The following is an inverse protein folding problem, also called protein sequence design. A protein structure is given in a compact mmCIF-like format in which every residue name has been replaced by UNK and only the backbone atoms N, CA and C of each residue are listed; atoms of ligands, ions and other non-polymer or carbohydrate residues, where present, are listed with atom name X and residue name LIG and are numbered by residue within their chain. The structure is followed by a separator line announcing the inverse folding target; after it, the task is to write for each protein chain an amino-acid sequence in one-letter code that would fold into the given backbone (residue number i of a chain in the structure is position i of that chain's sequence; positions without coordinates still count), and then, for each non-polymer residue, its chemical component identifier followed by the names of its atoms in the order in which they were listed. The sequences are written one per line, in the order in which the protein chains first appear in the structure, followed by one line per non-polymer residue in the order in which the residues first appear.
data_IF_020509305833
#
_entry.id   IF_020509305833
#
_cell.length_a   1.000
_cell.length_b   1.000
_cell.length_c   1.000
_cell.angle_alpha   90.00
_cell.angle_beta   90.00
_cell.angle_gamma   90.00
#
_symmetry.space_group_name_H-M   'P 1'
#
loop_
_entity.id
_entity.type
_entity.pdbx_description
1 polymer ?
#
# COMPACT_ATOMS: atom_id res chain seq x y z
N UNK A 1 3.09 1.36 -18.09
CA UNK A 1 3.83 0.67 -16.91
C UNK A 1 5.19 0.56 -17.60
N UNK A 2 6.54 0.57 -16.19
CA UNK A 2 7.90 0.53 -16.70
C UNK A 2 8.54 -0.56 -16.65
N UNK A 3 8.89 -1.63 -17.57
CA UNK A 3 9.82 -2.62 -17.00
C UNK A 3 10.84 -2.59 -17.48
N UNK A 4 12.19 -3.32 -16.40
CA UNK A 4 13.13 -3.05 -16.26
C UNK A 4 13.96 -4.11 -15.68
N UNK A 5 15.01 -4.67 -16.57
CA UNK A 5 16.16 -5.85 -16.38
C UNK A 5 17.18 -5.67 -15.48
N UNK A 6 16.86 -6.67 -14.33
CA UNK A 6 17.91 -6.61 -14.17
C UNK A 6 18.97 -7.81 -13.54
N UNK A 7 20.14 -8.26 -13.12
CA UNK A 7 20.90 -9.28 -12.18
C UNK A 7 20.34 -8.80 -10.93
N UNK A 8 19.75 -10.34 -10.47
CA UNK A 8 19.38 -10.60 -9.11
C UNK A 8 21.10 -10.59 -8.37
N UNK A 9 21.21 -11.28 -6.90
CA UNK A 9 21.80 -11.16 -6.24
C UNK A 9 22.88 -12.70 -6.29
N UNK A 10 22.74 -13.68 -7.16
CA UNK A 10 22.79 -14.66 -7.40
C UNK A 10 23.34 -14.90 -9.17
N UNK A 11 23.17 -13.56 -9.52
CA UNK A 11 23.29 -13.70 -11.13
C UNK A 11 22.02 -14.15 -12.23
N UNK A 12 20.97 -14.40 -10.82
CA UNK A 12 19.52 -15.14 -12.00
C UNK A 12 19.10 -13.59 -11.95
N UNK A 13 18.55 -13.21 -13.73
CA UNK A 13 17.88 -12.57 -14.18
C UNK A 13 16.40 -11.95 -13.10
N UNK A 14 15.88 -11.02 -12.86
CA UNK A 14 14.72 -10.06 -12.22
C UNK A 14 14.26 -8.85 -13.12
N UNK A 15 12.92 -9.27 -13.12
CA UNK A 15 12.20 -8.04 -14.15
C UNK A 15 11.65 -6.90 -13.03
N UNK A 16 11.77 -6.19 -13.13
CA UNK A 16 11.52 -5.39 -11.73
C UNK A 16 10.41 -4.30 -13.35
N UNK A 17 8.84 -4.00 -12.54
CA UNK A 17 7.52 -3.61 -12.94
C UNK A 17 7.57 -2.34 -12.11
N UNK A 18 7.19 -1.66 -12.82
CA UNK A 18 7.39 0.31 -11.73
C UNK A 18 5.96 0.79 -12.66
N UNK A 19 5.18 0.58 -11.63
CA UNK A 19 4.03 2.36 -12.23
C UNK A 19 3.93 2.62 -11.12
N UNK A 20 3.97 4.25 -11.88
CA UNK A 20 4.26 5.55 -11.42
C UNK A 20 2.51 6.11 -11.76
N UNK A 21 1.67 6.27 -10.60
CA UNK A 21 0.14 7.42 -11.38
C UNK A 21 0.70 8.76 -10.70
N UNK A 22 0.24 9.87 -11.83
CA UNK A 22 1.02 10.86 -11.72
C UNK A 22 -0.26 11.78 -11.49
N UNK A 23 -1.67 11.24 -11.95
CA UNK A 23 -3.27 11.74 -11.47
C UNK A 23 -3.26 11.34 -9.94
N UNK A 24 -3.74 12.53 -9.50
CA UNK A 24 -3.80 12.68 -7.94
C UNK A 24 -5.49 11.84 -7.40
N UNK A 25 -6.31 12.55 -8.33
CA UNK A 25 -7.65 11.90 -7.80
C UNK A 25 -7.56 10.55 -7.99
N UNK A 26 -7.18 9.60 -9.34
CA UNK A 26 -7.07 8.03 -9.21
C UNK A 26 -5.65 7.56 -8.45
N UNK A 27 -4.70 8.37 -8.18
CA UNK A 27 -4.06 8.05 -7.00
C UNK A 27 -4.06 7.49 -5.31
N UNK A 28 -5.78 9.09 -5.00
CA UNK A 28 -6.27 8.49 -4.34
C UNK A 28 -7.13 7.27 -4.29
N UNK A 29 -7.49 7.43 -5.22
CA UNK A 29 -8.60 6.07 -5.05
C UNK A 29 -8.05 5.04 -5.68
N UNK A 30 -6.60 4.70 -5.69
CA UNK A 30 -6.51 3.48 -5.56
C UNK A 30 -5.44 3.02 -4.39
N UNK A 31 -5.54 4.36 -3.32
CA UNK A 31 -5.05 3.99 -2.35
C UNK A 31 -6.15 3.85 -1.05
N UNK A 32 -7.33 4.18 -1.22
CA UNK A 32 -8.39 4.49 -0.81
C UNK A 32 -9.34 2.77 -0.90
N UNK A 33 -8.96 2.20 -2.15
CA UNK A 33 -9.39 1.04 -2.87
C UNK A 33 -8.72 0.21 -1.82
N UNK A 34 -7.11 -0.13 -2.26
CA UNK A 34 -6.65 -0.83 -1.53
C UNK A 34 -6.34 -1.02 -0.18
N UNK A 35 -6.72 0.18 0.86
CA UNK A 35 -7.20 0.06 1.74
C UNK A 35 -8.46 -0.37 2.75
N UNK A 36 -9.04 -0.17 1.41
CA UNK A 36 -10.69 -0.62 2.15
C UNK A 36 -10.80 -1.91 1.96
N UNK A 37 -9.72 -3.31 0.80
CA UNK A 37 -9.85 -3.99 0.49
C UNK A 37 -9.08 -5.04 1.00
N UNK A 38 -8.36 -4.47 2.06
CA UNK A 38 -7.70 -4.76 3.22
C UNK A 38 -8.64 -5.62 4.47
N UNK A 39 -8.07 -6.79 4.65
CA UNK A 39 -9.33 -7.34 6.18
C UNK A 39 -8.88 -6.69 7.23
N UNK A 40 -10.03 -6.61 8.21
CA UNK A 40 -10.48 -5.58 9.48
C UNK A 40 -9.00 -5.62 10.42
N UNK A 41 -8.38 -7.12 10.67
CA UNK A 41 -7.16 -7.34 11.53
C UNK A 41 -6.09 -6.76 10.89
N UNK A 42 -5.97 -7.02 9.20
CA UNK A 42 -4.69 -6.25 8.65
C UNK A 42 -5.02 -5.08 8.60
N UNK A 43 -6.07 -3.82 8.45
CA UNK A 43 -5.79 -2.96 8.54
C UNK A 43 -6.08 -2.20 10.04
N UNK A 44 -6.22 -2.80 10.95
CA UNK A 44 -6.14 -2.83 12.44
C UNK A 44 -4.38 -2.57 12.54
N UNK A 45 -4.14 -3.54 11.91
CA UNK A 45 -2.45 -3.89 12.02
C UNK A 45 -1.30 -2.41 11.18
N UNK A 46 -2.03 -2.08 10.62
CA UNK A 46 -1.56 -0.87 9.59
C UNK A 46 -1.50 0.36 10.13
N UNK A 47 -2.83 0.24 10.63
CA UNK A 47 -2.99 1.73 12.03
C UNK A 47 -2.08 1.32 12.95
N UNK A 48 -1.84 0.30 13.53
CA UNK A 48 -0.63 0.17 14.96
C UNK A 48 0.37 0.64 14.25
N UNK A 49 1.20 -0.44 13.46
CA UNK A 49 2.21 0.14 13.11
C UNK A 49 2.69 0.88 12.15
N UNK A 50 2.03 2.32 11.90
CA UNK A 50 1.79 3.45 10.70
C UNK A 50 2.52 4.17 10.89
N UNK A 51 3.46 4.46 12.71
CA UNK A 51 4.86 5.03 12.58
C UNK A 51 5.78 4.72 11.82
N UNK A 52 5.84 3.09 11.66
CA UNK A 52 7.46 2.71 11.50
C UNK A 52 6.90 2.15 9.67
N UNK A 53 5.68 2.91 9.16
CA UNK A 53 5.54 2.89 7.79
C UNK A 53 5.28 4.11 7.03
N UNK A 54 5.21 5.10 7.50
CA UNK A 54 5.57 6.81 7.38
C UNK A 54 7.27 7.31 7.42
N UNK A 55 7.63 7.21 6.33
CA UNK A 55 9.10 7.98 6.05
C UNK A 55 8.94 9.06 5.32
N UNK A 56 9.89 10.09 5.73
CA UNK A 56 10.01 10.95 4.47
C UNK A 56 8.72 11.79 4.33
N UNK A 57 7.86 11.57 4.15
CA UNK A 57 6.19 12.28 4.31
C UNK A 57 5.56 10.95 2.98
N UNK A 58 5.91 10.19 3.20
CA UNK A 58 5.24 9.12 2.16
C UNK A 58 5.07 7.85 3.30
N UNK A 59 3.74 6.97 2.72
CA UNK A 59 3.65 5.98 3.17
C UNK A 59 3.26 4.73 2.58
N UNK A 60 4.70 3.71 3.12
CA UNK A 60 4.93 2.35 2.53
C UNK A 60 4.12 1.34 3.17
N UNK A 61 3.56 0.46 2.18
CA UNK A 61 3.03 -0.43 2.16
C UNK A 61 3.23 -1.99 1.16
N UNK A 62 3.53 -2.74 1.78
CA UNK A 62 3.77 -4.06 1.11
C UNK A 62 2.72 -4.57 1.57
N UNK A 63 2.08 -5.25 0.12
CA UNK A 63 1.64 -6.36 -0.33
C UNK A 63 1.74 -7.99 -1.30
N UNK A 64 1.30 -8.66 -0.32
CA UNK A 64 1.19 -10.24 -0.57
C UNK A 64 0.75 -10.16 -2.36
N UNK A 65 2.20 -10.68 -3.12
CA UNK A 65 2.16 -10.68 -4.58
C UNK A 65 1.29 -12.14 -5.11
N UNK A 66 1.41 -13.05 -4.21
CA UNK A 66 0.63 -14.52 -4.21
C UNK A 66 -1.21 -14.18 -3.96
N UNK A 67 -1.26 -13.59 -3.25
CA UNK A 67 -2.65 -12.87 -2.51
C UNK A 67 -3.36 -11.77 -3.71
N UNK A 68 -2.40 -11.16 -3.85
CA UNK A 68 -2.61 -10.09 -5.05
C UNK A 68 -3.06 -10.60 -6.35
N UNK A 69 -2.37 -11.55 -7.22
CA UNK A 69 -2.55 -12.38 -8.10
C UNK A 69 -4.25 -13.18 -8.22
N UNK A 70 -4.39 -13.83 -6.53
CA UNK A 70 -6.03 -14.01 -6.35
C UNK A 70 -6.64 -13.14 -6.19
N UNK A 71 -6.80 -12.09 -6.51
CA UNK A 71 -7.55 -11.06 -6.66
C UNK A 71 -8.10 -10.44 -5.06
N UNK A 72 -7.08 -10.71 -3.45
CA UNK A 72 -6.73 -10.66 -2.17
C UNK A 72 -5.60 -9.42 -1.98
N UNK A 73 -6.26 -8.48 -1.64
CA UNK A 73 -5.38 -7.22 -0.85
C UNK A 73 -4.82 -8.01 0.57
N UNK A 74 -4.08 -7.94 0.82
CA UNK A 74 -3.10 -8.77 2.28
C UNK A 74 -1.62 -7.77 2.39
N UNK A 75 -1.11 -7.73 3.78
CA UNK A 75 0.16 -7.33 3.74
C UNK A 75 1.14 -8.09 3.89
N UNK A 76 2.18 -8.54 3.84
CA UNK A 76 3.56 -9.25 3.79
C UNK A 76 4.46 -8.98 3.59
N UNK A 77 5.13 -9.67 4.51
CA UNK A 77 6.58 -9.10 4.84
C UNK A 77 7.75 -9.51 3.50
N UNK A 78 7.47 -10.82 2.83
CA UNK A 78 8.45 -11.69 1.86
C UNK A 78 7.82 -11.52 0.61
N UNK A 79 8.92 -11.03 0.01
CA UNK A 79 8.58 -10.90 -1.49
C UNK A 79 7.33 -9.94 -1.62
N UNK A 80 7.15 -8.65 -1.19
CA UNK A 80 5.87 -8.04 -1.69
C UNK A 80 6.02 -6.95 -2.60
N UNK A 81 4.85 -6.67 -3.31
CA UNK A 81 4.35 -5.65 -3.94
C UNK A 81 4.77 -4.50 -3.10
N UNK A 82 5.62 -3.66 -3.92
CA UNK A 82 6.43 -2.16 -2.72
C UNK A 82 5.19 -1.19 -3.37
N UNK A 83 4.28 -0.80 -2.31
CA UNK A 83 3.26 0.18 -2.49
C UNK A 83 4.04 1.87 -2.14
N UNK A 84 4.09 2.91 -2.46
CA UNK A 84 4.61 4.22 -1.84
C UNK A 84 3.84 5.23 -2.19
N UNK A 85 2.54 6.21 -1.44
CA UNK A 85 1.76 6.92 -1.26
C UNK A 85 2.79 7.88 -0.40
N UNK A 86 3.02 9.01 -1.69
CA UNK A 86 3.51 10.35 -1.03
C UNK A 86 1.86 11.23 -0.02
N UNK A 87 1.95 11.48 0.91
CA UNK A 87 1.16 11.92 1.60
C UNK A 87 1.00 13.55 1.89
N UNK A 88 -0.57 14.47 1.69
CA UNK A 88 -0.42 15.49 2.02
C UNK A 88 0.19 16.04 3.43
N UNK A 89 0.28 15.63 4.46
CA UNK A 89 0.66 15.76 5.92
C UNK A 89 1.61 14.68 6.07
N UNK A 90 2.87 14.84 6.55
CA UNK A 90 3.68 13.82 7.50
C UNK A 90 3.15 13.43 9.04
N UNK A 91 2.28 14.05 9.75
CA UNK A 91 1.63 13.99 11.25
C UNK A 91 1.56 12.83 10.92
N UNK A 92 1.37 11.63 11.66
CA UNK A 92 0.76 10.57 11.47
C UNK A 92 -0.61 10.25 12.64
N UNK A 93 -0.74 11.26 12.96
CA UNK A 93 -2.41 11.37 13.39
C UNK A 93 -3.35 11.88 12.52
N UNK A 94 -2.76 12.82 11.96
CA UNK A 94 -4.03 12.80 10.83
C UNK A 94 -4.09 11.76 9.69
N UNK A 95 -2.73 11.26 9.65
CA UNK A 95 -2.89 9.98 8.57
C UNK A 95 -3.62 8.59 9.32
N UNK A 96 -3.42 8.84 10.47
CA UNK A 96 -4.55 7.45 11.18
C UNK A 96 -5.92 7.66 11.14
N UNK A 97 -5.98 8.97 11.38
CA UNK A 97 -7.91 9.85 11.53
C UNK A 97 -7.87 9.89 9.74
N UNK A 98 -7.48 9.59 8.51
CA UNK A 98 -7.92 9.53 7.57
C UNK A 98 -7.72 7.98 7.23
N UNK A 99 -6.97 7.15 7.94
CA UNK A 99 -7.35 5.64 7.54
C UNK A 99 -8.69 5.36 8.43
N UNK A 100 -8.56 5.46 9.70
CA UNK A 100 -10.21 5.14 9.98
C UNK A 100 -11.28 5.87 9.47
N UNK A 101 -11.28 6.73 8.98
CA UNK A 101 -12.51 6.79 8.05
C UNK A 101 -13.02 6.42 6.64
N UNK A 102 -11.62 5.45 6.17
CA UNK A 102 -12.00 4.88 5.23
C UNK A 102 -12.28 3.54 6.08
N UNK A 103 -12.20 3.56 7.10
CA UNK A 103 -12.56 1.90 7.92
C UNK A 103 -13.77 1.96 8.01
N UNK A 104 -14.77 3.44 8.70
CA UNK A 104 -16.01 3.39 9.17
C UNK A 104 -16.88 4.00 7.76
N UNK A 105 -16.19 3.88 6.83
CA UNK A 105 -16.89 4.48 5.73
C UNK A 105 -17.17 3.04 4.87
N UNK A 106 -16.71 1.88 5.04
CA UNK A 106 -17.40 0.81 4.95
C UNK A 106 -18.16 0.24 5.54
N UNK A 107 -18.14 0.04 6.87
CA UNK A 107 -19.50 -0.56 8.20
C UNK A 107 -20.52 0.39 7.71
N UNK A 108 -21.02 1.48 7.12
CA UNK A 108 -22.07 2.38 6.48
C UNK A 108 -22.56 1.97 5.10
N UNK A 109 -22.20 0.75 4.71
CA UNK A 109 -23.01 0.31 3.35
C UNK A 109 -23.51 -1.62 3.66
N UNK A 110 -23.17 -1.77 4.96
CA UNK A 110 -23.97 -3.39 5.66
C UNK A 110 -24.52 -2.59 6.49
#
# INVERSE_FOLDING_TARGET
VKVKEFKGHYGNPIRLLRIRIRDRGLASDILRHVLASLPELERLELIASLELRISKGSLFIRLDKQRAFLGQVRLCEVDPIWMRAPLASSNVEDVRKALEEVAKGLESVL
#
